data_IF_604050746942
#
_entry.id   IF_604050746942
#
_cell.length_a   1.000
_cell.length_b   1.000
_cell.length_c   1.000
_cell.angle_alpha   90.00
_cell.angle_beta   90.00
_cell.angle_gamma   90.00
#
_symmetry.space_group_name_H-M   'P 1'
#
loop_
_entity.id
_entity.type
_entity.pdbx_description
1 polymer ?
#
# COMPACT_ATOMS: atom_id res chain seq x y z
N UNK A 1 15.18 7.88 20.63
CA UNK A 1 14.93 7.92 19.09
C UNK A 1 13.68 6.74 19.38
N UNK A 2 12.73 7.44 18.89
CA UNK A 2 11.41 6.25 18.49
C UNK A 2 11.55 4.84 18.26
N UNK A 3 11.19 4.10 18.80
CA UNK A 3 11.03 2.27 18.12
C UNK A 3 9.94 2.39 17.19
N UNK A 4 9.16 3.30 16.62
CA UNK A 4 8.31 3.46 15.64
C UNK A 4 7.76 4.73 15.21
N UNK A 5 7.98 5.02 14.00
CA UNK A 5 7.66 6.07 13.46
C UNK A 5 6.65 5.58 12.40
N UNK A 6 5.17 6.29 12.81
CA UNK A 6 3.95 6.11 12.20
C UNK A 6 3.77 6.97 10.94
N UNK A 7 3.71 6.62 9.38
CA UNK A 7 3.54 7.78 8.59
C UNK A 7 2.00 7.71 8.46
N UNK A 8 1.40 8.95 8.16
CA UNK A 8 -0.17 8.86 7.70
C UNK A 8 0.07 9.75 6.56
N UNK A 9 -0.08 9.25 5.17
CA UNK A 9 -0.36 10.34 3.89
C UNK A 9 -2.05 10.80 4.15
N UNK A 10 -1.93 12.46 4.69
CA UNK A 10 -3.19 13.22 4.85
C UNK A 10 -3.56 13.66 3.48
N UNK A 11 -4.92 13.90 3.18
CA UNK A 11 -5.59 14.38 2.12
C UNK A 11 -7.14 14.49 2.32
N UNK A 12 -7.75 15.60 2.59
CA UNK A 12 -9.12 16.03 2.88
C UNK A 12 -9.71 14.56 3.42
N UNK A 13 -9.43 14.20 4.61
CA UNK A 13 -9.88 13.48 5.63
C UNK A 13 -10.26 13.90 6.95
N UNK A 14 -11.08 15.18 7.17
CA UNK A 14 -11.78 16.36 7.55
C UNK A 14 -12.56 15.11 8.61
N UNK A 15 -13.54 14.58 7.99
CA UNK A 15 -14.77 13.60 8.79
C UNK A 15 -14.22 12.61 9.83
N UNK A 16 -12.76 11.86 9.14
CA UNK A 16 -12.22 10.61 10.12
C UNK A 16 -10.66 10.68 11.09
N UNK A 17 -10.22 12.01 10.63
CA UNK A 17 -9.40 11.93 11.06
C UNK A 17 -8.88 11.90 13.14
N UNK A 18 -10.05 12.80 13.24
CA UNK A 18 -9.94 12.59 14.96
C UNK A 18 -9.88 11.43 15.72
N UNK A 19 -10.49 10.77 15.45
CA UNK A 19 -10.36 8.95 15.35
C UNK A 19 -9.16 8.32 15.49
N UNK A 20 -8.63 8.32 13.84
CA UNK A 20 -7.15 7.68 13.88
C UNK A 20 -6.31 8.61 14.74
N UNK A 21 -6.31 9.63 14.99
CA UNK A 21 -5.77 10.62 16.24
C UNK A 21 -5.23 9.79 17.28
N UNK A 22 -6.83 9.79 18.03
CA UNK A 22 -6.88 9.02 18.94
C UNK A 22 -6.86 7.86 19.48
N UNK A 23 -6.71 7.01 18.25
CA UNK A 23 -6.15 5.54 18.68
C UNK A 23 -4.69 5.61 18.17
N UNK A 24 -4.00 6.69 18.00
CA UNK A 24 -2.73 6.66 18.05
C UNK A 24 -2.04 7.25 19.11
N UNK A 25 -2.47 8.09 19.67
CA UNK A 25 -2.60 8.52 20.73
C UNK A 25 -2.57 7.56 22.00
N UNK A 26 -3.58 6.66 21.87
CA UNK A 26 -3.84 5.81 23.09
C UNK A 26 -3.28 4.40 23.06
N UNK A 27 -2.23 4.56 22.15
CA UNK A 27 -0.96 3.03 21.97
C UNK A 27 -0.23 3.10 23.27
N UNK A 28 -0.24 1.50 23.24
CA UNK A 28 0.35 1.74 24.81
C UNK A 28 2.16 1.94 24.74
N UNK A 29 2.52 1.70 23.46
CA UNK A 29 4.13 2.08 22.79
C UNK A 29 4.43 3.77 23.08
N UNK A 30 4.87 3.77 23.99
CA UNK A 30 4.93 5.36 24.22
C UNK A 30 5.94 6.25 23.59
N UNK A 31 7.29 5.30 23.16
CA UNK A 31 8.48 5.54 22.51
C UNK A 31 8.18 5.70 20.49
N UNK A 32 7.58 6.28 20.25
CA UNK A 32 6.56 7.00 18.86
C UNK A 32 6.53 7.94 18.55
N UNK A 33 6.67 8.49 17.14
CA UNK A 33 6.49 9.82 16.50
C UNK A 33 5.40 9.45 15.25
N UNK A 34 4.23 10.33 15.57
CA UNK A 34 3.52 9.92 13.99
C UNK A 34 3.46 11.37 13.24
N UNK A 35 3.96 10.96 11.95
CA UNK A 35 4.34 11.79 11.00
C UNK A 35 2.94 12.11 10.17
N UNK A 36 2.22 13.21 10.32
CA UNK A 36 1.44 13.27 9.35
C UNK A 36 1.83 14.18 7.86
N UNK A 37 1.31 13.82 6.62
CA UNK A 37 1.78 14.48 5.80
C UNK A 37 0.70 14.91 4.97
N UNK A 38 0.14 16.25 5.85
CA UNK A 38 -0.47 17.13 4.82
C UNK A 38 -0.69 17.29 3.12
N UNK A 39 -0.86 16.84 2.25
CA UNK A 39 -0.66 16.64 0.73
C UNK A 39 -1.63 17.61 0.17
N UNK A 40 -1.54 18.98 0.73
CA UNK A 40 -2.22 19.95 0.03
C UNK A 40 -3.82 20.04 0.55
N UNK A 41 -4.05 19.56 1.53
CA UNK A 41 -5.73 19.38 1.73
C UNK A 41 -6.03 20.51 1.71
N UNK A 42 -7.60 20.85 1.26
CA UNK A 42 -8.90 21.61 0.86
C UNK A 42 -10.10 21.91 1.74
N UNK A 43 -9.89 20.98 2.80
CA UNK A 43 -10.95 20.77 3.45
C UNK A 43 -10.19 21.22 5.44
N UNK A 44 -11.17 21.33 6.36
CA UNK A 44 -10.21 21.23 7.51
C UNK A 44 -9.02 20.51 8.17
N UNK A 45 -8.75 19.50 7.21
CA UNK A 45 -7.91 18.20 7.88
C UNK A 45 -7.25 19.12 8.51
N UNK A 46 -6.15 20.06 8.25
CA UNK A 46 -5.03 20.74 8.97
C UNK A 46 -5.09 21.33 9.89
N UNK A 47 -6.45 22.08 10.07
CA UNK A 47 -7.25 22.56 11.28
C UNK A 47 -6.98 21.84 12.56
N UNK A 48 -7.65 20.45 11.92
CA UNK A 48 -7.80 19.58 12.93
C UNK A 48 -6.86 19.34 13.41
N UNK A 49 -5.49 18.49 12.55
CA UNK A 49 -4.97 18.53 12.95
C UNK A 49 -3.87 19.46 13.71
N UNK A 50 -3.91 20.42 13.34
CA UNK A 50 -3.21 21.42 14.71
C UNK A 50 -4.12 21.77 16.25
N UNK A 51 -5.13 20.89 16.21
CA UNK A 51 -5.56 20.84 17.45
C UNK A 51 -4.90 19.93 18.88
N UNK A 52 -4.51 19.30 18.23
CA UNK A 52 -3.64 18.01 19.27
C UNK A 52 -2.20 18.31 19.34
N UNK A 53 -2.04 19.15 20.40
CA UNK A 53 -0.82 19.42 21.16
C UNK A 53 -0.28 18.14 21.54
N UNK A 54 0.72 17.51 20.81
CA UNK A 54 0.89 16.46 21.71
C UNK A 54 2.50 16.18 21.21
N UNK A 55 3.60 16.33 21.71
CA UNK A 55 4.87 16.03 21.75
C UNK A 55 5.23 15.20 20.25
N UNK A 56 4.41 13.66 20.52
CA UNK A 56 4.58 12.67 19.47
C UNK A 56 4.29 13.23 17.90
N UNK A 57 3.60 14.20 17.77
CA UNK A 57 2.83 14.45 16.55
C UNK A 57 4.13 15.49 15.86
N UNK A 58 3.81 15.16 14.47
CA UNK A 58 4.79 16.12 13.55
C UNK A 58 3.65 16.07 12.53
N UNK A 59 3.99 17.39 11.92
CA UNK A 59 2.58 17.92 10.38
C UNK A 59 3.67 18.20 10.08
N UNK A 60 4.02 17.73 8.56
CA UNK A 60 4.59 18.59 7.32
C UNK A 60 3.57 18.64 6.19
N UNK A 61 3.74 19.95 5.66
CA UNK A 61 2.64 20.09 4.56
C UNK A 61 3.37 20.48 3.27
N UNK A 62 2.80 19.43 2.14
CA UNK A 62 3.53 19.86 0.94
C UNK A 62 2.50 20.90 0.38
N UNK A 63 3.07 22.11 -0.60
CA UNK A 63 2.73 23.20 -1.35
C UNK A 63 1.39 22.89 -2.23
N UNK A 64 0.97 21.49 -2.81
CA UNK A 64 0.22 20.92 -3.88
C UNK A 64 0.32 19.61 -3.46
N UNK A 65 -0.73 18.66 -4.27
CA UNK A 65 -1.25 17.47 -3.75
C UNK A 65 0.05 16.56 -4.57
N UNK A 66 0.81 16.10 -3.79
CA UNK A 66 1.46 15.01 -4.68
C UNK A 66 0.90 13.55 -4.68
N UNK A 67 0.15 13.21 -3.72
CA UNK A 67 -0.68 12.04 -3.98
C UNK A 67 0.25 10.88 -2.82
N UNK A 68 -0.73 9.79 -2.50
CA UNK A 68 0.29 8.75 -1.71
C UNK A 68 1.14 8.46 -1.69
N UNK A 69 2.19 8.28 -2.67
CA UNK A 69 3.50 8.03 -2.43
C UNK A 69 4.42 8.76 -2.43
N UNK A 70 4.00 10.02 -2.80
CA UNK A 70 4.96 11.05 -2.43
C UNK A 70 5.04 11.74 -1.36
N UNK A 71 3.60 11.78 -0.50
CA UNK A 71 3.55 11.44 0.65
C UNK A 71 3.99 10.49 1.95
N UNK A 72 3.63 9.48 1.87
CA UNK A 72 4.83 8.34 1.87
C UNK A 72 6.35 8.64 2.14
N UNK A 73 6.90 8.36 0.55
CA UNK A 73 8.51 9.06 0.66
C UNK A 73 8.68 10.04 1.63
N UNK A 74 7.86 11.37 1.82
CA UNK A 74 8.38 12.11 2.63
C UNK A 74 8.26 11.70 3.94
N UNK A 75 7.35 11.36 4.40
CA UNK A 75 7.17 10.76 5.43
C UNK A 75 8.59 9.77 5.80
N UNK A 76 9.09 8.75 5.10
CA UNK A 76 10.33 8.07 5.05
C UNK A 76 11.47 9.24 5.56
N UNK A 77 11.56 10.00 4.81
CA UNK A 77 12.68 10.97 4.75
C UNK A 77 12.91 11.19 5.99
N UNK A 78 12.04 11.61 6.68
CA UNK A 78 11.26 12.19 7.94
C UNK A 78 11.37 11.27 9.29
N UNK A 79 11.17 9.90 8.46
CA UNK A 79 11.06 9.08 10.11
C UNK A 79 12.51 8.39 10.02
N UNK A 80 12.49 8.73 11.75
CA UNK A 80 13.91 8.35 12.50
C UNK A 80 13.48 6.99 13.21
N UNK A 81 12.09 6.32 13.65
CA UNK A 81 12.38 5.50 14.55
C UNK A 81 12.84 3.70 14.05
N UNK A 82 13.23 3.31 14.65
CA UNK A 82 13.34 1.84 14.77
C UNK A 82 13.07 1.03 13.40
N UNK A 83 11.80 0.93 13.06
CA UNK A 83 10.70 0.55 12.56
C UNK A 83 9.78 1.80 11.89
N UNK A 84 8.82 1.93 10.78
CA UNK A 84 7.77 1.82 10.00
C UNK A 84 6.54 1.57 10.45
N UNK A 85 5.75 1.98 10.07
CA UNK A 85 4.21 1.93 10.22
C UNK A 85 3.79 2.58 9.63
N UNK A 86 2.42 2.42 8.14
CA UNK A 86 1.98 2.86 7.43
C UNK A 86 0.35 3.02 8.07
N UNK A 87 -0.43 4.34 8.08
CA UNK A 87 -1.79 4.32 8.77
C UNK A 87 -2.45 5.14 8.21
N UNK A 88 -3.75 4.39 7.28
CA UNK A 88 -4.56 5.28 6.58
C UNK A 88 -5.25 6.40 7.30
N UNK A 89 -4.89 7.90 7.17
CA UNK A 89 -5.85 8.68 8.18
C UNK A 89 -7.19 8.89 8.46
N UNK A 90 -8.16 7.75 7.82
CA UNK A 90 -9.10 7.37 7.27
C UNK A 90 -9.88 6.40 8.05
N UNK A 91 -8.89 5.37 8.91
CA UNK A 91 -8.56 4.21 9.46
C UNK A 91 -7.96 4.71 11.23
N UNK A 92 -8.49 3.65 12.05
CA UNK A 92 -7.44 3.37 13.40
C UNK A 92 -7.05 1.91 13.80
N UNK A 93 -6.02 1.99 14.68
CA UNK A 93 -5.41 0.91 15.44
C UNK A 93 -6.09 0.50 16.55
N UNK A 94 -5.90 -0.75 16.91
CA UNK A 94 -5.81 -1.10 18.63
C UNK A 94 -4.83 -0.74 19.38
N UNK A 95 -5.85 -0.54 20.67
CA UNK A 95 -4.28 0.05 21.29
C UNK A 95 -3.07 -0.39 21.78
N UNK A 96 -2.99 -1.73 21.23
CA UNK A 96 -1.85 -2.29 21.51
C UNK A 96 -0.74 -2.97 20.23
N UNK A 97 -1.90 -2.20 18.98
CA UNK A 97 -1.20 -2.64 17.96
C UNK A 97 0.42 -2.31 17.56
N UNK A 98 0.76 -0.78 17.97
CA UNK A 98 2.38 -0.50 17.65
C UNK A 98 3.54 -1.22 18.68
N UNK A 99 2.64 -2.05 19.82
CA UNK A 99 3.49 -2.61 20.93
C UNK A 99 3.29 -4.04 20.45
N UNK A 100 2.25 -4.44 20.73
CA UNK A 100 2.52 -6.32 20.01
C UNK A 100 3.25 -6.31 18.83
N UNK A 101 3.28 -5.05 17.61
CA UNK A 101 4.11 -5.73 16.43
C UNK A 101 5.96 -5.31 16.93
N UNK A 102 6.07 -4.32 17.37
CA UNK A 102 7.24 -3.80 17.90
C UNK A 102 8.23 -5.56 18.86
N UNK A 103 7.36 -5.54 19.69
CA UNK A 103 7.58 -6.78 20.45
C UNK A 103 8.04 -7.54 19.97
N UNK A 104 6.91 -8.31 18.60
CA UNK A 104 7.18 -9.82 18.22
C UNK A 104 8.38 -9.50 17.15
N UNK A 105 8.56 -8.00 16.40
CA UNK A 105 9.80 -7.94 15.94
C UNK A 105 11.10 -7.83 16.51
N UNK A 106 10.90 -7.56 17.49
CA UNK A 106 12.15 -7.38 18.30
C UNK A 106 12.89 -9.01 18.92
N UNK A 107 11.65 -9.35 19.39
CA UNK A 107 12.06 -11.05 19.71
C UNK A 107 12.48 -11.98 19.10
N UNK A 108 11.91 -11.73 17.62
CA UNK A 108 11.97 -12.70 16.51
C UNK A 108 13.11 -12.18 15.87
N UNK A 109 13.65 -11.29 15.76
CA UNK A 109 14.81 -10.33 14.89
C UNK A 109 13.99 -10.36 13.48
N UNK A 110 12.81 -9.43 13.68
CA UNK A 110 12.32 -9.58 12.23
C UNK A 110 12.41 -8.54 11.61
N UNK A 111 12.30 -8.90 9.84
CA UNK A 111 12.33 -6.99 9.30
C UNK A 111 10.86 -6.72 9.16
N UNK A 112 10.15 -7.52 9.58
CA UNK A 112 8.63 -7.30 9.09
C UNK A 112 7.97 -7.99 10.68
N UNK A 113 6.59 -7.34 10.87
CA UNK A 113 6.00 -7.62 11.75
C UNK A 113 4.81 -7.27 11.40
N UNK A 114 3.59 -8.59 11.30
CA UNK A 114 2.09 -8.02 10.81
C UNK A 114 0.95 -8.47 11.52
N UNK A 115 0.39 -7.90 11.35
CA UNK A 115 -0.84 -8.21 12.22
C UNK A 115 -1.93 -8.59 11.37
N UNK A 116 -3.30 -8.33 12.00
CA UNK A 116 -4.49 -8.99 11.23
C UNK A 116 -5.36 -7.32 10.97
N UNK A 117 -6.52 -7.49 10.21
CA UNK A 117 -7.60 -6.16 10.24
C UNK A 117 -9.12 -6.82 9.99
N UNK A 118 -9.66 -5.83 10.91
CA UNK A 118 -11.04 -5.94 10.94
C UNK A 118 -11.86 -4.92 9.91
N UNK A 119 -12.62 -4.94 9.03
CA UNK A 119 -13.26 -4.04 8.01
C UNK A 119 -14.46 -3.37 9.41
N UNK A 120 -14.90 -2.10 9.11
CA UNK A 120 -15.84 -1.41 9.88
C UNK A 120 -16.91 -1.11 8.53
N UNK A 121 -18.41 -1.12 8.63
CA UNK A 121 -19.09 -1.62 10.09
C UNK A 121 -19.26 -2.70 9.80
N UNK A 122 -19.14 -3.58 8.70
CA UNK A 122 -19.20 -5.25 8.87
C UNK A 122 -18.66 -5.85 9.77
N UNK A 123 -17.95 -5.47 11.19
CA UNK A 123 -17.08 -6.45 11.57
C UNK A 123 -16.30 -7.93 11.30
N UNK A 124 -15.62 -7.74 9.88
CA UNK A 124 -15.43 -8.85 9.23
C UNK A 124 -14.18 -9.10 9.41
N UNK A 125 -13.59 -9.99 10.32
CA UNK A 125 -11.97 -10.22 10.23
C UNK A 125 -11.50 -10.68 9.01
N UNK A 126 -10.42 -9.99 8.64
CA UNK A 126 -9.35 -10.70 7.70
C UNK A 126 -8.03 -11.23 8.00
N UNK A 127 -7.51 -12.16 8.37
CA UNK A 127 -6.37 -13.12 8.91
C UNK A 127 -5.86 -13.97 7.44
N UNK A 128 -4.87 -13.40 7.14
CA UNK A 128 -4.10 -13.96 6.13
C UNK A 128 -2.71 -14.64 6.01
N UNK A 129 -2.19 -14.44 8.11
CA UNK A 129 -1.07 -14.28 8.35
C UNK A 129 -0.54 -16.14 7.99
N UNK A 130 -1.60 -17.00 8.11
CA UNK A 130 -1.13 -18.38 7.73
C UNK A 130 -0.26 -18.47 6.28
N UNK A 131 -1.01 -17.73 5.26
CA UNK A 131 -1.19 -18.06 3.85
C UNK A 131 0.53 -16.83 3.80
N UNK A 132 0.82 -16.03 4.33
CA UNK A 132 1.96 -15.43 4.08
C UNK A 132 2.62 -16.05 4.78
N UNK A 133 3.25 -16.82 6.29
CA UNK A 133 3.95 -17.76 6.79
C UNK A 133 4.55 -18.82 5.54
N UNK A 134 3.47 -19.43 5.23
CA UNK A 134 3.32 -20.03 4.03
C UNK A 134 4.40 -19.26 2.58
N UNK A 135 4.17 -18.63 2.35
CA UNK A 135 4.98 -17.54 1.01
C UNK A 135 4.52 -15.95 1.01
N UNK A 136 5.68 -15.39 1.59
CA UNK A 136 5.67 -14.04 1.58
C UNK A 136 5.39 -13.14 0.54
N UNK A 137 5.38 -13.99 -0.49
CA UNK A 137 4.77 -13.37 -1.64
C UNK A 137 3.58 -13.32 -1.67
N UNK A 138 2.72 -13.62 -0.89
CA UNK A 138 1.05 -13.53 -0.80
C UNK A 138 0.47 -12.44 -1.24
N UNK A 139 -0.34 -11.53 -1.88
CA UNK A 139 -0.87 -10.94 -2.16
C UNK A 139 -1.85 -10.26 -1.61
N UNK A 140 -2.54 -10.76 -0.72
CA UNK A 140 -3.16 -10.28 0.26
C UNK A 140 -2.50 -9.62 1.47
N UNK A 141 -1.22 -9.51 1.65
CA UNK A 141 -0.80 -8.45 1.99
C UNK A 141 -1.17 -6.92 2.46
N UNK A 142 -1.37 -6.82 3.26
CA UNK A 142 -1.74 -5.70 3.85
C UNK A 142 -1.00 -4.46 3.99
N UNK A 143 -0.32 -3.66 3.93
CA UNK A 143 0.81 -2.85 4.02
C UNK A 143 0.79 -1.99 5.20
N UNK A 144 -0.63 -1.74 5.64
CA UNK A 144 -0.67 -0.73 6.75
C UNK A 144 -0.94 -1.85 8.39
N UNK A 145 -1.47 -2.78 7.50
CA UNK A 145 -1.18 -3.80 9.39
C UNK A 145 0.27 -4.46 9.60
N UNK A 146 1.02 -4.03 9.24
CA UNK A 146 2.98 -4.59 9.19
C UNK A 146 3.69 -2.54 10.08
N UNK A 147 4.53 -3.78 10.55
CA UNK A 147 5.47 -2.15 10.53
C UNK A 147 6.86 -3.26 10.05
N UNK A 148 7.89 -1.97 9.31
CA UNK A 148 9.14 -2.44 8.36
C UNK A 148 10.06 -1.93 9.57
N UNK A 149 11.44 -2.57 9.11
CA UNK A 149 12.77 -2.29 9.73
C UNK A 149 13.51 -1.34 8.87
N UNK A 150 13.42 -0.16 9.03
CA UNK A 150 13.91 1.28 8.85
C UNK A 150 14.94 0.89 8.25
N UNK A 151 16.30 0.25 8.94
CA UNK A 151 17.32 0.18 8.11
C UNK A 151 17.39 -0.73 7.16
N UNK A 152 16.32 -1.71 6.81
CA UNK A 152 15.99 -2.50 4.99
C UNK A 152 15.57 -1.72 4.52
N UNK A 153 14.71 -0.76 4.93
CA UNK A 153 14.31 0.54 3.94
C UNK A 153 15.29 1.46 3.71
N UNK A 154 16.29 1.58 4.23
CA UNK A 154 17.10 2.55 3.77
C UNK A 154 18.58 1.92 3.18
N UNK A 155 19.02 0.69 3.68
CA UNK A 155 20.11 -0.17 2.76
C UNK A 155 19.46 -0.25 1.25
N UNK A 156 18.16 -0.64 1.02
CA UNK A 156 17.74 -1.00 -0.03
C UNK A 156 17.12 0.26 -0.87
N UNK A 157 17.01 1.45 -0.50
CA UNK A 157 16.37 2.66 -1.16
C UNK A 157 15.15 2.59 -1.63
N UNK A 158 14.02 1.48 -0.56
CA UNK A 158 12.79 1.49 -0.83
C UNK A 158 12.07 3.01 -1.03
N UNK A 159 11.55 3.22 -2.28
CA UNK A 159 10.64 4.21 -2.36
C UNK A 159 9.20 3.96 -3.23
N UNK A 160 8.27 4.34 -2.58
CA UNK A 160 6.70 4.13 -3.15
C UNK A 160 6.95 5.38 -4.42
N UNK A 161 6.65 4.87 -5.64
CA UNK A 161 6.14 4.99 -7.02
C UNK A 161 4.96 4.77 -7.33
N UNK A 162 4.08 6.37 -7.85
CA UNK A 162 2.93 6.06 -8.02
C UNK A 162 1.70 5.55 -7.24
N UNK A 163 1.85 3.70 -6.52
CA UNK A 163 0.89 3.58 -6.33
C UNK A 163 1.62 2.60 -4.57
N UNK A 164 0.87 2.31 -3.82
CA UNK A 164 1.19 1.51 -2.46
C UNK A 164 1.91 0.07 -2.93
N UNK A 165 1.48 -0.56 -4.13
CA UNK A 165 2.25 -2.02 -4.12
C UNK A 165 3.47 -1.84 -5.11
N UNK A 166 3.88 -0.64 -5.01
CA UNK A 166 5.42 -0.89 -5.64
C UNK A 166 6.11 -0.24 -4.67
N UNK A 167 5.91 0.05 -3.65
CA UNK A 167 6.83 0.39 -2.15
C UNK A 167 6.63 -1.13 -1.65
N UNK A 168 5.49 -1.57 -1.59
CA UNK A 168 5.34 -2.43 -0.45
C UNK A 168 5.94 -4.08 -1.06
N UNK A 169 6.52 -3.93 -2.36
CA UNK A 169 6.82 -5.35 -2.80
C UNK A 169 7.84 -5.43 -2.46
N UNK A 170 9.18 -4.24 -3.03
CA UNK A 170 10.20 -4.16 -2.38
C UNK A 170 10.42 -4.40 -0.87
N UNK A 171 9.58 -3.60 -0.13
CA UNK A 171 9.74 -4.22 1.61
C UNK A 171 9.85 -5.78 1.98
N UNK A 172 8.86 -6.62 1.17
CA UNK A 172 8.35 -7.82 1.20
C UNK A 172 9.79 -8.84 0.38
N UNK A 173 10.38 -8.18 -0.39
CA UNK A 173 11.09 -8.87 -1.50
C UNK A 173 12.46 -8.96 -0.64
N UNK A 174 12.64 -7.47 0.25
CA UNK A 174 13.90 -7.46 0.74
C UNK A 174 14.18 -7.89 2.47
N UNK A 175 12.78 -8.19 2.87
CA UNK A 175 12.46 -8.95 4.32
C UNK A 175 13.21 -10.34 4.15
N UNK A 176 14.31 -10.66 5.00
CA UNK A 176 14.66 -11.56 5.56
C UNK A 176 13.99 -12.81 6.39
N UNK A 177 13.05 -12.14 6.93
CA UNK A 177 12.25 -12.44 8.23
C UNK A 177 10.79 -11.93 8.38
N UNK A 178 9.39 -12.70 7.83
CA UNK A 178 8.97 -12.23 8.26
C UNK A 178 7.98 -12.80 9.74
N UNK A 179 7.30 -12.00 10.69
CA UNK A 179 6.41 -12.72 11.51
C UNK A 179 4.81 -12.49 11.33
N UNK A 180 4.11 -12.88 12.29
CA UNK A 180 2.13 -12.53 12.40
C UNK A 180 2.02 -12.71 13.20
N UNK A 181 1.15 -11.70 13.93
CA UNK A 181 0.22 -11.94 15.10
C UNK A 181 -1.37 -11.80 14.57
N UNK A 182 -1.76 -12.09 15.77
CA UNK A 182 -3.33 -11.95 15.51
C UNK A 182 -4.11 -10.93 16.95
N UNK A 183 -3.15 -10.55 17.98
CA UNK A 183 -3.20 -9.77 18.48
C UNK A 183 -3.25 -7.61 18.13
N UNK A 184 -2.35 -7.73 17.25
CA UNK A 184 -2.55 -6.58 16.90
C UNK A 184 -3.15 -6.33 15.54
N UNK A 185 -4.43 -5.51 15.78
CA UNK A 185 -5.61 -5.41 15.10
C UNK A 185 -5.77 -3.99 14.56
N UNK A 186 -5.47 -3.70 12.92
CA UNK A 186 -6.17 -2.67 11.89
C UNK A 186 -7.52 -2.66 11.83
N UNK A 187 -7.83 -1.23 12.22
CA UNK A 187 -9.94 -0.89 11.86
C UNK A 187 -9.61 -0.54 10.45
N UNK A 188 -10.23 -1.38 9.45
CA UNK A 188 -10.22 -0.77 7.81
C UNK A 188 -11.69 0.04 8.03
N UNK A 189 -11.66 0.85 7.44
CA UNK A 189 -13.29 1.27 7.62
C UNK A 189 -13.64 1.81 6.45
N UNK A 190 -14.52 1.55 6.04
CA UNK A 190 -15.72 1.26 4.33
C UNK A 190 -16.25 2.70 4.33
N UNK A 191 -16.17 3.60 3.79
CA UNK A 191 -17.00 4.27 3.10
C UNK A 191 -17.50 4.92 1.90
N UNK A 192 -18.10 5.59 1.39
CA UNK A 192 -18.51 5.92 -0.11
C UNK A 192 -17.01 6.84 -0.60
N UNK A 193 -16.09 7.65 -0.03
CA UNK A 193 -15.26 8.55 -0.25
C UNK A 193 -13.89 8.07 -0.18
N UNK A 194 -13.84 6.30 -0.02
CA UNK A 194 -12.91 5.73 -0.16
C UNK A 194 -11.81 5.50 -1.06
N UNK A 195 -10.31 5.56 -1.53
CA UNK A 195 -10.16 5.74 -2.87
C UNK A 195 -10.37 4.56 -3.70
N UNK A 196 -10.68 3.43 -3.02
CA UNK A 196 -11.47 1.89 -2.95
C UNK A 196 -12.86 2.01 -3.99
N UNK A 197 -13.73 3.06 -3.79
CA UNK A 197 -14.85 3.45 -4.03
C UNK A 197 -15.44 4.46 -4.98
N UNK A 198 -14.38 5.65 -4.84
CA UNK A 198 -14.24 6.61 -5.74
C UNK A 198 -14.36 6.36 -7.15
N UNK A 199 -15.02 6.85 -8.18
CA UNK A 199 -14.71 6.76 -9.38
C UNK A 199 -13.72 7.62 -10.42
N UNK A 200 -12.65 6.68 -10.57
CA UNK A 200 -11.62 7.43 -11.22
C UNK A 200 -12.10 8.03 -12.12
N UNK A 201 -11.61 9.28 -12.76
CA UNK A 201 -11.14 9.96 -13.55
C UNK A 201 -9.97 9.54 -14.51
N UNK A 202 -10.95 8.61 -15.91
CA UNK A 202 -9.67 8.38 -16.89
C UNK A 202 -8.30 8.53 -17.16
N UNK A 203 -8.05 9.96 -16.51
CA UNK A 203 -6.79 10.78 -16.44
C UNK A 203 -5.63 9.73 -15.71
N UNK A 204 -6.60 9.81 -14.02
CA UNK A 204 -6.18 9.06 -12.70
C UNK A 204 -6.06 8.14 -12.76
N UNK A 205 -7.10 6.86 -13.58
CA UNK A 205 -6.73 5.65 -13.73
C UNK A 205 -5.48 5.46 -14.44
N UNK A 206 -5.33 6.20 -15.73
CA UNK A 206 -4.16 6.10 -16.75
C UNK A 206 -2.80 6.22 -15.96
N UNK A 207 -2.72 7.55 -15.22
CA UNK A 207 -1.47 7.65 -14.86
C UNK A 207 -0.93 7.05 -13.61
N UNK A 208 -2.06 6.65 -12.31
CA UNK A 208 -1.87 5.24 -11.43
C UNK A 208 -1.72 4.06 -11.66
N UNK A 209 -2.46 3.78 -12.55
CA UNK A 209 -3.08 1.95 -13.11
C UNK A 209 -1.30 1.93 -14.28
N UNK A 210 -1.85 2.68 -15.18
CA UNK A 210 -0.80 1.85 -16.55
C UNK A 210 0.71 2.48 -16.01
N UNK A 211 0.85 3.92 -15.30
CA UNK A 211 2.33 4.01 -15.15
C UNK A 211 3.12 2.88 -13.87
N UNK A 212 1.67 3.00 -13.09
CA UNK A 212 2.15 1.52 -12.00
C UNK A 212 2.87 0.48 -12.14
N UNK A 213 1.63 -0.12 -13.16
CA UNK A 213 1.70 -1.49 -13.86
C UNK A 213 3.02 -1.67 -14.68
N UNK A 214 4.02 -0.50 -14.80
CA UNK A 214 5.11 -0.51 -15.93
C UNK A 214 6.31 -0.50 -15.32
N UNK A 215 5.96 0.85 -14.15
CA UNK A 215 6.98 0.79 -12.99
C UNK A 215 7.23 -1.32 -12.69
N UNK A 216 6.23 -1.93 -12.23
CA UNK A 216 5.67 -2.95 -11.57
C UNK A 216 6.48 -3.73 -12.97
N UNK A 217 6.55 -3.94 -14.10
CA UNK A 217 7.17 -5.22 -15.02
C UNK A 217 8.50 -4.96 -14.92
N UNK A 218 9.39 -3.61 -14.85
CA UNK A 218 10.43 -3.43 -14.74
C UNK A 218 11.05 -3.79 -13.70
N UNK A 219 10.29 -3.40 -12.55
CA UNK A 219 10.91 -4.35 -11.15
C UNK A 219 10.78 -5.85 -11.15
N UNK A 220 9.92 -6.39 -11.22
CA UNK A 220 10.06 -7.83 -11.39
C UNK A 220 10.42 -8.12 -12.58
N UNK A 221 11.35 -7.46 -12.84
CA UNK A 221 12.10 -8.15 -14.17
C UNK A 221 13.59 -7.84 -13.34
N UNK A 222 13.39 -6.87 -12.93
CA UNK A 222 15.26 -6.46 -12.52
C UNK A 222 15.53 -7.65 -11.13
N UNK A 223 14.18 -7.97 -10.43
CA UNK A 223 14.52 -9.15 -9.62
C UNK A 223 14.66 -10.66 -9.81
N UNK A 224 15.76 -11.21 -9.05
CA UNK A 224 15.66 -12.58 -9.38
C UNK A 224 14.89 -13.63 -8.49
N UNK A 225 13.39 -13.00 -9.68
CA UNK A 225 12.52 -14.03 -8.45
C UNK A 225 12.21 -15.46 -9.36
N UNK A 226 11.87 -16.49 -8.33
CA UNK A 226 11.29 -17.42 -8.43
C UNK A 226 10.57 -17.63 -9.39
N UNK A 227 10.06 -18.58 -10.45
CA UNK A 227 9.53 -18.36 -11.59
C UNK A 227 8.04 -18.44 -11.07
N UNK A 228 7.80 -19.14 -10.30
CA UNK A 228 6.23 -19.43 -10.13
C UNK A 228 5.70 -17.76 -9.25
N UNK A 229 6.56 -16.71 -8.21
CA UNK A 229 6.63 -15.98 -7.99
C UNK A 229 6.24 -14.87 -9.02
N UNK A 230 7.44 -14.51 -9.89
CA UNK A 230 7.01 -14.06 -11.15
C UNK A 230 5.89 -13.77 -11.68
N UNK A 231 5.39 -15.47 -12.08
CA UNK A 231 4.08 -15.64 -13.08
C UNK A 231 3.06 -15.50 -12.30
N UNK A 232 2.89 -15.25 -10.62
CA UNK A 232 1.78 -14.98 -9.54
C UNK A 232 1.62 -13.00 -10.10
N UNK A 233 2.74 -12.37 -9.93
CA UNK A 233 3.13 -11.41 -9.82
C UNK A 233 2.27 -10.73 -11.74
N UNK A 234 3.02 -11.03 -12.31
CA UNK A 234 2.12 -10.74 -13.49
C UNK A 234 0.60 -10.92 -13.80
N UNK A 235 0.06 -12.45 -13.48
CA UNK A 235 -1.11 -12.39 -13.30
C UNK A 235 -2.09 -11.39 -12.38
N UNK A 236 -1.30 -10.95 -11.15
CA UNK A 236 -1.80 -9.77 -10.64
C UNK A 236 -1.98 -8.62 -11.13
N UNK A 237 -0.72 -8.05 -12.00
CA UNK A 237 -0.76 -6.73 -12.67
C UNK A 237 -2.02 -6.50 -13.52
N UNK A 238 -1.73 -8.17 -13.95
CA UNK A 238 -2.67 -7.77 -15.44
C UNK A 238 -3.82 -7.65 -14.97
N UNK A 239 -4.59 -8.47 -13.84
CA UNK A 239 -5.44 -8.14 -13.05
C UNK A 239 -6.10 -7.14 -12.69
N UNK A 240 -5.42 -6.19 -11.98
CA UNK A 240 -5.34 -5.13 -10.97
C UNK A 240 -5.45 -4.15 -12.11
N UNK A 241 -5.24 -3.87 -13.26
CA UNK A 241 -5.34 -2.85 -14.56
C UNK A 241 -7.02 -3.37 -14.71
N UNK A 242 -7.84 -4.57 -15.06
CA UNK A 242 -8.94 -4.66 -15.42
C UNK A 242 -9.97 -4.36 -14.84
N UNK A 243 -9.65 -5.05 -13.06
CA UNK A 243 -10.48 -4.84 -12.11
C UNK A 243 -11.32 -4.12 -11.38
N UNK A 244 -9.30 -3.28 -11.16
CA UNK A 244 -9.45 -2.22 -10.35
C UNK A 244 -9.34 -0.87 -11.20
N UNK A 245 -9.46 -0.79 -12.85
CA UNK A 245 -9.61 -0.02 -14.05
C UNK A 245 -10.57 0.10 -14.61
N UNK A 246 -10.48 -0.83 -15.41
CA UNK A 246 -11.10 -0.94 -16.61
C UNK A 246 -12.53 -1.45 -16.72
N UNK A 247 -13.08 -2.11 -16.06
CA UNK A 247 -14.56 -2.62 -15.95
C UNK A 247 -15.21 -1.90 -14.85
N UNK A 248 -14.51 -0.76 -14.38
CA UNK A 248 -15.15 0.66 -13.40
C UNK A 248 -15.16 1.69 -14.39
N UNK A 249 -14.34 1.71 -15.48
CA UNK A 249 -14.77 3.14 -16.56
C UNK A 249 -16.44 3.19 -17.72
N UNK A 250 -16.53 4.17 -17.94
CA UNK A 250 -17.78 4.59 -18.72
C UNK A 250 -17.45 3.63 -20.07
N UNK A 251 -18.63 3.41 -21.26
CA UNK A 251 -18.40 3.20 -22.37
C UNK A 251 -17.75 3.68 -22.60
N UNK A 252 -17.96 5.05 -23.10
CA UNK A 252 -17.51 5.72 -23.53
C UNK A 252 -15.75 6.19 -23.15
N UNK A 253 -15.32 6.32 -21.80
CA UNK A 253 -14.16 6.22 -21.43
C UNK A 253 -13.31 5.09 -22.25
N UNK A 254 -13.91 3.56 -22.20
CA UNK A 254 -13.43 2.32 -22.18
C UNK A 254 -12.95 2.34 -23.86
N UNK A 255 -13.47 3.05 -24.96
CA UNK A 255 -13.65 3.30 -26.27
C UNK A 255 -12.49 4.16 -26.39
N UNK A 256 -12.42 5.59 -25.30
CA UNK A 256 -10.98 6.58 -25.72
C UNK A 256 -10.06 6.00 -25.31
N UNK A 257 -9.93 5.07 -24.27
CA UNK A 257 -8.20 4.49 -24.03
C UNK A 257 -7.86 3.13 -24.30
N UNK A 258 -8.65 2.20 -25.31
CA UNK A 258 -8.34 1.15 -26.15
C UNK A 258 -7.07 1.22 -26.32
N UNK A 259 -6.72 2.19 -27.16
CA UNK A 259 -5.28 2.02 -27.77
C UNK A 259 -4.43 1.90 -26.36
N UNK A 260 -4.24 2.89 -25.65
CA UNK A 260 -3.55 2.81 -24.58
C UNK A 260 -3.08 1.37 -24.16
N UNK A 261 -4.76 0.56 -23.25
CA UNK A 261 -4.78 -0.57 -23.13
C UNK A 261 -3.87 -1.01 -23.47
N UNK A 262 -4.31 -1.11 -25.23
CA UNK A 262 -3.76 -2.51 -25.96
C UNK A 262 -1.95 -2.35 -25.89
N UNK A 263 -1.68 -0.51 -26.27
CA UNK A 263 -0.02 -0.55 -26.00
C UNK A 263 0.40 -1.41 -25.11
N UNK A 264 -0.29 -1.14 -23.58
CA UNK A 264 0.26 -1.63 -22.67
C UNK A 264 0.08 -2.92 -22.92
N UNK A 265 -0.60 -3.78 -22.91
CA UNK A 265 -0.66 -4.79 -23.34
C UNK A 265 0.12 -5.62 -24.15
N UNK A 266 0.52 -5.03 -25.16
CA UNK A 266 2.05 -5.42 -26.30
C UNK A 266 2.77 -5.24 -25.45
N UNK A 267 3.43 -4.39 -24.71
CA UNK A 267 4.60 -3.67 -24.15
C UNK A 267 4.76 -4.76 -23.09
N UNK A 268 3.80 -4.93 -21.98
CA UNK A 268 3.94 -6.31 -20.66
C UNK A 268 3.88 -7.79 -21.95
N UNK A 269 3.71 -8.10 -22.79
CA UNK A 269 3.93 -9.50 -23.37
C UNK A 269 5.09 -9.43 -23.76
N UNK A 270 5.72 -8.14 -24.23
CA UNK A 270 7.20 -8.11 -25.00
C UNK A 270 8.24 -7.79 -23.85
N UNK A 271 7.78 -7.46 -22.52
CA UNK A 271 8.76 -7.32 -21.35
C UNK A 271 8.96 -8.45 -20.63
N UNK A 272 7.80 -9.76 -20.22
CA UNK A 272 7.24 -10.30 -19.47
C UNK A 272 8.59 -11.68 -19.74
N UNK A 273 9.31 -11.91 -18.87
CA UNK A 273 10.12 -12.96 -19.10
C UNK A 273 9.20 -14.16 -19.35
N UNK A 274 8.20 -14.97 -18.86
CA UNK A 274 7.91 -16.06 -18.28
C UNK A 274 6.42 -16.24 -19.63
N UNK A 275 6.30 -15.40 -20.26
CA UNK A 275 4.84 -15.21 -20.79
C UNK A 275 4.64 -16.33 -21.98
N UNK A 276 5.74 -16.43 -22.78
CA UNK A 276 5.54 -17.86 -23.72
C UNK A 276 6.17 -19.17 -23.64
N UNK A 277 7.04 -19.18 -21.84
CA UNK A 277 7.07 -20.78 -21.46
C UNK A 277 6.46 -20.92 -20.77
N UNK A 278 5.33 -20.17 -20.24
CA UNK A 278 4.42 -20.48 -19.40
C UNK A 278 2.91 -20.74 -19.48
N UNK A 279 2.07 -21.99 -19.89
CA UNK A 279 1.30 -22.18 -20.89
C UNK A 279 -0.01 -21.36 -20.37
N UNK A 280 -0.25 -21.76 -18.77
CA UNK A 280 -1.51 -21.31 -18.25
C UNK A 280 -1.59 -19.29 -18.33
N UNK A 281 -0.03 -18.95 -18.12
CA UNK A 281 0.09 -17.49 -18.07
C UNK A 281 -0.59 -16.79 -19.21
N UNK A 282 0.28 -17.12 -20.46
CA UNK A 282 -0.19 -17.52 -21.55
C UNK A 282 -1.73 -17.38 -22.22
N UNK A 283 -2.27 -18.28 -21.63
CA UNK A 283 -3.34 -18.92 -21.88
C UNK A 283 -4.70 -17.67 -21.30
N UNK A 284 -3.78 -17.14 -19.78
CA UNK A 284 -4.65 -15.91 -19.26
C UNK A 284 -4.61 -15.01 -19.98
N UNK A 285 -3.56 -14.29 -20.34
CA UNK A 285 -3.28 -12.78 -21.08
C UNK A 285 -3.90 -13.14 -22.36
N UNK A 286 -3.84 -14.26 -23.27
CA UNK A 286 -4.89 -14.44 -24.35
C UNK A 286 -6.15 -13.42 -24.12
N UNK A 287 -7.06 -14.69 -23.36
CA UNK A 287 -8.20 -14.12 -22.75
C UNK A 287 -8.52 -13.17 -22.27
N UNK A 288 -7.86 -12.15 -21.08
CA UNK A 288 -8.05 -10.91 -20.97
C UNK A 288 -7.57 -9.78 -22.96
N UNK A 289 -6.78 -9.86 -23.03
CA UNK A 289 -6.75 -9.49 -24.54
C UNK A 289 -7.51 -9.89 -25.26
N UNK A 290 -8.24 -10.65 -25.19
CA UNK A 290 -9.59 -11.09 -26.17
C UNK A 290 -10.92 -10.07 -25.84
N UNK A 291 -10.94 -10.16 -24.09
CA UNK A 291 -11.94 -9.31 -23.70
C UNK A 291 -11.80 -8.07 -23.49
N UNK A 292 -10.67 -7.48 -23.32
CA UNK A 292 -10.57 -5.70 -23.27
C UNK A 292 -9.87 -5.49 -24.46
N UNK A 293 -9.64 -6.06 -25.33
CA UNK A 293 -8.97 -5.32 -26.68
C UNK A 293 -9.72 -5.38 -27.91
N UNK A 294 -10.45 -5.91 -27.53
CA UNK A 294 -12.19 -5.77 -28.86
C UNK A 294 -13.03 -4.37 -28.57
#
# INVERSE_FOLDING_TARGET
MPKVSVILPTYNVAKYISKCIESLLAQTLKDVEFIFINDASTDNTLDILKQYDDPRIKIISHDINKYTAEARNTGLDNATGEYISFVDPDDYISSNFLEDLYTLAKKENADIAKGIYQSIPSGKITNNNEAINQDKYNFHFSMWTAIYRKSMIDEHNIRFFIDTICGQFPMIHYANKIVTTDSAIYYYVKHQNSCVHCTFSPEKWKKLNIAGARAMIKYINEYNLPKDTYVKLSRFLILKLYQFGYDRMSAEDKILYKSEINEYLDEFYRQNKYINSDKPLLSYFKKVKQKYAR
#
